data_IF_215558643602
#
_entry.id   IF_215558643602
#
_cell.length_a   1.000
_cell.length_b   1.000
_cell.length_c   1.000
_cell.angle_alpha   90.00
_cell.angle_beta   90.00
_cell.angle_gamma   90.00
#
_symmetry.space_group_name_H-M   'P 1'
#
loop_
_entity.id
_entity.type
_entity.pdbx_description
1 polymer ?
#
# COMPACT_ATOMS: atom_id res chain seq x y z
N UNK A 1 51.41 -4.86 -4.20
CA UNK A 1 49.80 -3.60 -4.74
C UNK A 1 48.75 -4.25 -4.61
N UNK A 2 47.64 -4.41 -3.83
CA UNK A 2 46.98 -5.29 -3.04
C UNK A 2 45.86 -5.56 -4.03
N UNK A 3 45.50 -7.23 -3.72
CA UNK A 3 44.13 -7.78 -5.06
C UNK A 3 43.12 -6.89 -3.77
N UNK A 4 42.01 -6.31 -3.59
CA UNK A 4 41.04 -6.12 -2.82
C UNK A 4 40.48 -7.34 -3.00
N UNK A 5 40.00 -8.01 -2.17
CA UNK A 5 38.99 -9.68 -1.42
C UNK A 5 37.84 -8.68 -0.99
N UNK A 6 37.10 -8.62 -2.19
CA UNK A 6 35.61 -8.14 -1.53
C UNK A 6 35.06 -8.84 -0.38
N UNK A 7 35.11 -8.78 0.90
CA UNK A 7 34.50 -9.19 2.00
C UNK A 7 33.59 -9.26 2.17
N UNK A 8 33.10 -10.24 0.96
CA UNK A 8 31.13 -10.21 1.75
C UNK A 8 31.16 -10.58 3.30
N UNK A 9 29.53 -9.69 3.55
CA UNK A 9 29.17 -10.07 4.87
C UNK A 9 28.80 -11.89 4.72
N UNK A 10 29.35 -12.10 6.16
CA UNK A 10 28.98 -13.96 6.66
C UNK A 10 27.73 -14.09 6.50
N UNK A 11 27.88 -15.63 5.31
CA UNK A 11 26.93 -15.74 4.18
C UNK A 11 26.80 -15.51 2.98
N UNK A 12 27.73 -15.33 2.63
CA UNK A 12 28.08 -15.06 1.23
C UNK A 12 29.64 -15.61 0.43
N UNK A 13 28.86 -17.22 -0.40
CA UNK A 13 30.15 -17.35 -1.28
C UNK A 13 29.85 -17.38 -2.90
N UNK A 14 30.28 -16.67 -3.74
CA UNK A 14 30.97 -17.32 -4.93
C UNK A 14 29.79 -17.30 -6.20
N UNK A 15 29.93 -16.62 -6.89
CA UNK A 15 29.52 -16.52 -8.34
C UNK A 15 29.46 -17.90 -8.80
N UNK A 16 28.11 -18.06 -9.13
CA UNK A 16 27.60 -19.94 -10.31
C UNK A 16 27.11 -20.82 -9.12
N UNK A 17 26.25 -20.46 -8.01
CA UNK A 17 25.20 -21.62 -7.84
C UNK A 17 23.90 -20.70 -7.53
N UNK A 18 23.15 -21.33 -7.42
CA UNK A 18 21.84 -21.14 -7.38
C UNK A 18 21.86 -20.80 -5.86
N UNK A 19 21.56 -19.48 -5.53
CA UNK A 19 20.99 -19.11 -3.85
C UNK A 19 19.68 -19.51 -3.68
N UNK A 20 19.70 -20.50 -2.84
CA UNK A 20 18.74 -21.40 -2.43
C UNK A 20 18.69 -21.52 -0.97
N UNK A 21 19.57 -20.05 -0.73
CA UNK A 21 19.20 -19.74 0.65
C UNK A 21 17.82 -19.09 0.94
N UNK A 22 17.10 -19.94 1.91
CA UNK A 22 15.49 -19.03 2.59
C UNK A 22 16.09 -17.54 3.02
N UNK A 23 15.51 -16.98 2.29
CA UNK A 23 15.71 -15.43 3.23
C UNK A 23 14.65 -15.12 4.04
N UNK A 24 13.55 -15.96 3.75
CA UNK A 24 12.23 -15.41 4.57
C UNK A 24 12.57 -16.16 5.94
N UNK A 25 13.65 -17.01 6.12
CA UNK A 25 14.01 -17.80 7.66
C UNK A 25 14.44 -16.43 8.83
N UNK A 26 15.02 -15.14 7.97
CA UNK A 26 15.25 -14.45 9.21
C UNK A 26 14.10 -13.34 9.54
N UNK A 27 12.66 -13.68 8.79
CA UNK A 27 11.78 -12.98 9.33
C UNK A 27 11.45 -11.70 8.65
N UNK A 28 12.06 -11.26 8.02
CA UNK A 28 12.28 -9.71 6.80
C UNK A 28 11.12 -9.05 6.65
N UNK A 29 9.70 -9.37 6.50
CA UNK A 29 8.26 -8.80 6.31
C UNK A 29 7.80 -8.16 7.60
N UNK A 30 7.47 -6.94 8.01
CA UNK A 30 6.59 -6.30 8.65
C UNK A 30 5.01 -6.60 8.88
N UNK A 31 4.38 -6.10 10.23
CA UNK A 31 3.33 -5.76 9.74
C UNK A 31 1.87 -6.88 9.64
N UNK A 32 2.52 -8.41 9.70
CA UNK A 32 1.96 -9.28 9.88
C UNK A 32 2.04 -10.06 7.99
N UNK A 33 3.22 -9.00 7.24
CA UNK A 33 3.19 -9.71 5.79
C UNK A 33 3.65 -10.70 5.56
N UNK A 34 3.22 -11.66 4.61
CA UNK A 34 3.24 -13.22 4.20
C UNK A 34 4.92 -12.77 3.14
N UNK A 35 5.85 -13.25 3.61
CA UNK A 35 7.18 -13.47 2.82
C UNK A 35 7.31 -14.72 1.95
N UNK A 36 7.72 -14.43 0.61
CA UNK A 36 8.10 -15.16 -0.09
C UNK A 36 9.05 -15.10 -0.49
N UNK A 37 9.98 -16.43 -0.36
CA UNK A 37 11.24 -16.62 -1.23
C UNK A 37 11.25 -17.28 -2.15
N UNK A 38 12.65 -16.38 -3.21
CA UNK A 38 12.30 -16.67 -4.45
C UNK A 38 14.31 -16.94 -5.04
N UNK A 39 14.54 -16.98 -5.89
CA UNK A 39 15.90 -17.10 -6.42
C UNK A 39 16.59 -16.45 -6.20
N UNK A 40 17.31 -15.86 -5.00
CA UNK A 40 17.81 -14.71 -4.78
C UNK A 40 17.77 -13.54 -4.22
N UNK A 41 16.21 -13.98 -3.86
CA UNK A 41 15.37 -12.48 -3.17
C UNK A 41 14.27 -12.79 -2.73
N UNK A 42 13.56 -11.94 -1.57
CA UNK A 42 12.16 -12.45 -1.45
C UNK A 42 11.33 -11.10 -1.37
N UNK A 43 10.18 -11.65 -1.16
CA UNK A 43 9.09 -10.43 -1.52
C UNK A 43 8.23 -10.39 -0.24
N UNK A 44 7.30 -9.75 0.34
CA UNK A 44 6.73 -9.07 1.11
C UNK A 44 5.12 -9.19 0.70
N UNK A 45 4.06 -10.10 0.66
CA UNK A 45 3.16 -9.83 0.22
C UNK A 45 2.39 -9.32 1.09
N UNK A 46 2.28 -7.94 1.84
CA UNK A 46 1.63 -7.16 2.60
C UNK A 46 -0.06 -7.19 2.67
N UNK A 47 -0.65 -7.41 3.97
CA UNK A 47 -1.82 -7.22 4.49
C UNK A 47 -2.40 -5.66 4.01
N UNK A 48 -3.51 -5.59 3.40
CA UNK A 48 -4.18 -4.27 3.96
C UNK A 48 -3.60 -3.77 5.10
N UNK A 49 -3.42 -2.50 5.42
CA UNK A 49 -3.68 -1.31 4.21
C UNK A 49 -2.15 -1.25 3.84
N UNK A 50 -0.88 -2.28 3.92
CA UNK A 50 0.31 -1.96 3.74
C UNK A 50 0.39 -2.80 2.17
N UNK A 51 1.16 -1.60 1.51
CA UNK A 51 1.42 -1.97 -0.33
C UNK A 51 2.33 -3.24 -0.29
N UNK A 52 2.42 -4.33 -1.86
CA UNK A 52 3.62 -4.60 -1.68
C UNK A 52 4.97 -3.63 -2.28
N UNK A 53 6.30 -4.29 -1.82
CA UNK A 53 7.07 -3.47 -1.84
C UNK A 53 8.03 -4.23 -3.43
N UNK A 54 7.91 -3.54 -4.16
CA UNK A 54 8.85 -3.62 -5.50
C UNK A 54 9.65 -1.91 -5.46
N UNK A 55 10.60 -2.10 -4.84
CA UNK A 55 11.76 -1.04 -5.04
C UNK A 55 11.98 0.21 -4.62
N UNK A 56 12.58 0.01 -3.78
CA UNK A 56 12.83 1.61 -2.70
C UNK A 56 11.94 1.59 -1.79
N UNK A 57 10.84 1.11 -1.37
CA UNK A 57 10.11 1.37 -0.20
C UNK A 57 10.62 0.05 0.85
N UNK A 58 10.82 0.23 2.26
CA UNK A 58 10.93 -1.08 3.00
C UNK A 58 9.61 -2.20 3.29
N UNK A 59 9.81 -3.23 3.41
CA UNK A 59 8.52 -4.03 3.72
C UNK A 59 7.79 -4.08 4.35
N UNK A 60 6.89 -3.16 3.19
CA UNK A 60 5.25 -3.16 4.65
C UNK A 60 5.12 -1.98 5.00
N UNK A 61 5.32 -0.91 4.74
CA UNK A 61 5.15 0.54 5.61
C UNK A 61 3.81 0.85 5.31
N UNK A 62 3.71 1.84 6.43
CA UNK A 62 1.61 2.24 6.48
C UNK A 62 1.57 2.54 5.88
N UNK A 63 0.20 2.98 4.71
CA UNK A 63 -0.18 3.63 3.59
C UNK A 63 -1.05 4.86 4.26
N UNK A 64 -0.77 6.55 3.50
CA UNK A 64 -1.64 7.39 4.22
C UNK A 64 -2.81 7.43 4.17
N UNK A 65 -3.35 6.54 2.88
CA UNK A 65 -4.81 6.63 3.03
C UNK A 65 -5.94 5.73 3.79
N UNK A 66 -6.81 6.32 3.87
CA UNK A 66 -7.65 5.50 5.10
C UNK A 66 -9.36 5.04 4.19
N UNK A 67 -10.21 4.49 5.03
CA UNK A 67 -11.34 4.21 4.42
C UNK A 67 -11.37 3.20 3.97
N UNK A 68 -10.25 2.13 3.39
CA UNK A 68 -10.55 1.17 2.66
C UNK A 68 -9.85 1.77 1.05
N UNK A 69 -9.36 2.95 0.93
CA UNK A 69 -8.61 3.30 -0.30
C UNK A 69 -7.43 3.19 -0.51
N UNK A 70 -6.90 2.96 -1.79
CA UNK A 70 -5.86 2.28 -2.30
C UNK A 70 -4.55 3.01 -3.02
N UNK A 71 -3.44 3.09 -2.16
CA UNK A 71 -2.43 4.30 -2.45
C UNK A 71 -2.00 3.97 -4.08
N UNK A 72 -2.43 4.88 -4.49
CA UNK A 72 -2.03 4.94 -5.67
C UNK A 72 -0.95 4.91 -6.62
N UNK A 73 -0.32 6.09 -6.17
CA UNK A 73 1.02 6.99 -6.63
C UNK A 73 2.12 7.62 -6.04
N UNK A 74 3.13 7.73 -6.31
CA UNK A 74 4.00 8.73 -5.69
C UNK A 74 3.59 9.81 -6.53
N UNK A 75 3.70 11.57 -6.22
CA UNK A 75 3.56 12.62 -7.12
C UNK A 75 4.47 13.33 -6.49
N UNK A 76 5.38 14.31 -7.56
CA UNK A 76 6.29 15.00 -7.45
C UNK A 76 5.55 16.32 -6.36
N UNK A 77 6.12 17.03 -5.40
CA UNK A 77 5.36 17.75 -4.64
C UNK A 77 5.28 19.16 -5.09
N UNK A 78 5.54 19.31 -6.30
CA UNK A 78 5.80 20.54 -7.04
C UNK A 78 3.73 20.34 -7.86
N UNK A 79 3.29 19.09 -7.83
CA UNK A 79 2.15 18.44 -8.23
C UNK A 79 0.92 18.05 -6.76
N UNK A 80 1.40 17.39 -6.30
CA UNK A 80 0.72 17.30 -5.14
C UNK A 80 1.68 17.76 -3.72
N UNK A 81 1.10 18.64 -2.63
CA UNK A 81 2.01 18.87 -1.42
C UNK A 81 2.15 17.66 -0.84
N UNK A 82 1.30 16.73 -0.58
CA UNK A 82 1.43 15.67 -0.17
C UNK A 82 2.67 14.29 -0.54
N UNK A 83 3.28 14.59 -1.76
CA UNK A 83 3.96 13.58 -2.61
C UNK A 83 3.46 12.58 -3.09
N UNK A 84 2.29 11.98 -2.65
CA UNK A 84 1.34 10.51 -3.35
C UNK A 84 -0.12 11.21 -4.08
N UNK A 85 -0.71 10.53 -4.16
CA UNK A 85 -2.22 10.21 -4.63
C UNK A 85 -2.80 8.99 -4.13
N UNK A 86 -4.08 9.10 -3.30
CA UNK A 86 -4.98 7.89 -2.69
C UNK A 86 -6.11 7.89 -4.11
N UNK A 87 -6.34 6.61 -4.39
CA UNK A 87 -7.52 6.22 -4.83
C UNK A 87 -8.56 5.89 -3.71
N UNK A 88 -9.48 6.49 -3.61
CA UNK A 88 -10.67 6.82 -2.97
C UNK A 88 -12.03 5.61 -3.12
N UNK A 89 -12.37 4.94 -2.41
CA UNK A 89 -13.27 3.52 -2.46
C UNK A 89 -14.48 4.83 -2.25
N UNK A 90 -15.86 4.37 -3.22
CA UNK A 90 -16.70 4.75 -3.20
C UNK A 90 -17.37 5.60 -1.99
N UNK A 91 -17.80 6.62 -2.20
CA UNK A 91 -18.42 6.68 -0.98
C UNK A 91 -17.15 7.87 0.15
N UNK A 92 -16.57 8.26 -0.50
CA UNK A 92 -14.95 8.97 0.26
C UNK A 92 -14.38 9.58 -0.59
N UNK A 93 -13.75 10.68 0.18
CA UNK A 93 -13.02 11.53 -0.93
C UNK A 93 -11.89 12.43 0.28
N UNK A 94 -10.82 13.45 -0.26
CA UNK A 94 -9.95 14.12 0.26
C UNK A 94 -8.56 13.41 0.19
N UNK A 95 -7.86 14.53 0.77
CA UNK A 95 -6.44 14.19 -0.22
C UNK A 95 -6.12 12.41 0.85
N UNK A 96 -6.62 12.27 1.71
CA UNK A 96 -6.53 10.54 2.46
C UNK A 96 -7.29 9.85 2.39
N UNK A 97 -8.59 10.61 1.74
CA UNK A 97 -9.97 9.70 1.68
C UNK A 97 -10.52 9.91 3.14
N UNK A 98 -10.46 10.31 3.86
CA UNK A 98 -11.10 10.64 5.27
C UNK A 98 -12.21 11.38 5.19
N UNK A 99 -12.68 12.01 3.99
CA UNK A 99 -13.94 12.57 4.38
C UNK A 99 -15.22 11.43 3.56
N UNK A 100 -16.17 11.44 4.85
CA UNK A 100 -17.13 10.79 3.78
C UNK A 100 -17.92 11.76 2.76
N UNK A 101 -18.51 10.91 1.63
CA UNK A 101 -19.19 12.11 0.76
C UNK A 101 -20.70 11.54 0.73
N UNK A 102 -21.65 11.76 1.31
CA UNK A 102 -22.77 12.34 1.48
C UNK A 102 -23.29 12.18 0.01
N UNK A 103 -23.86 11.27 -0.50
CA UNK A 103 -24.91 10.74 -1.76
C UNK A 103 -25.70 11.55 -1.64
N UNK A 104 -26.48 11.89 -0.76
CA UNK A 104 -27.96 12.46 -0.94
C UNK A 104 -28.03 13.50 -0.31
N UNK A 105 -26.21 14.40 -0.48
CA UNK A 105 -26.55 15.94 -0.11
C UNK A 105 -27.04 17.08 -0.81
N UNK A 106 -27.19 16.39 -2.14
CA UNK A 106 -27.31 17.12 -3.47
C UNK A 106 -29.56 17.17 -3.31
N UNK A 107 -30.03 15.60 -2.80
CA UNK A 107 -31.40 15.84 -3.14
C UNK A 107 -31.15 15.55 -4.65
N UNK A 108 -31.02 14.30 -5.15
CA UNK A 108 -30.56 13.81 -6.43
C UNK A 108 -31.87 12.72 -6.73
N UNK A 109 -32.47 12.30 -5.76
CA UNK A 109 -33.62 11.39 -5.71
C UNK A 109 -34.83 12.21 -5.64
N UNK A 110 -35.26 12.79 -7.30
CA UNK A 110 -36.83 13.20 -6.70
C UNK A 110 -37.66 11.70 -6.80
N UNK A 111 -38.66 12.45 -5.59
CA UNK A 111 -40.07 10.77 -5.41
C UNK A 111 -39.11 9.48 -4.95
N UNK A 112 -38.49 9.36 -3.90
CA UNK A 112 -38.36 8.19 -3.34
C UNK A 112 -37.00 8.57 -2.07
N UNK A 113 -36.93 7.36 -2.02
CA UNK A 113 -35.13 7.14 -0.74
C UNK A 113 -34.20 7.33 -1.46
N UNK A 114 -33.55 8.53 -0.79
CA UNK A 114 -31.94 8.03 -1.10
C UNK A 114 -31.21 7.37 0.19
N UNK A 115 -30.04 6.57 -0.37
CA UNK A 115 -29.13 5.85 0.54
C UNK A 115 -27.88 5.93 -0.01
N UNK A 116 -27.06 6.66 1.50
CA UNK A 116 -25.75 7.27 1.33
C UNK A 116 -25.05 5.20 1.39
N UNK A 117 -24.33 4.86 0.14
CA UNK A 117 -23.77 3.66 0.11
C UNK A 117 -23.07 3.03 1.50
N UNK A 118 -22.64 3.84 2.65
CA UNK A 118 -22.13 3.32 3.53
C UNK A 118 -22.50 4.14 5.20
N UNK A 119 -23.43 5.02 4.63
CA UNK A 119 -24.77 5.20 5.97
C UNK A 119 -25.87 4.95 5.59
N UNK A 120 -26.35 4.23 6.74
CA UNK A 120 -27.83 3.90 6.71
C UNK A 120 -28.75 5.24 6.99
N UNK A 121 -28.10 6.42 6.75
CA UNK A 121 -28.68 7.78 6.18
C UNK A 121 -29.96 7.48 5.39
N UNK A 122 -31.23 6.90 5.19
CA UNK A 122 -32.44 7.29 4.83
C UNK A 122 -32.88 8.71 5.10
N UNK A 123 -32.54 9.36 3.85
CA UNK A 123 -33.03 10.80 3.87
C UNK A 123 -34.19 10.36 2.38
N UNK A 124 -35.49 10.33 3.60
CA UNK A 124 -37.10 10.61 2.70
C UNK A 124 -37.00 12.31 2.57
N UNK A 125 -37.14 12.73 1.28
CA UNK A 125 -37.65 13.58 0.42
C UNK A 125 -39.27 13.51 0.40
N UNK A 126 -39.74 14.34 0.72
CA UNK A 126 -41.31 14.82 0.81
C UNK A 126 -41.75 15.55 -0.21
#
# INVERSE_FOLDING_TARGET
MDKFKYLFPPGFIGSRYKINTDLCSSHPCKNGATCIDQPGNYFCHCVAPFKDSYHDLGPCEATPCENGAVFGKKMDLEISPLGYQCQCAKGFAGPHCEINVNECSSSPCLHGYCYDSEFTQLQQFL
#
